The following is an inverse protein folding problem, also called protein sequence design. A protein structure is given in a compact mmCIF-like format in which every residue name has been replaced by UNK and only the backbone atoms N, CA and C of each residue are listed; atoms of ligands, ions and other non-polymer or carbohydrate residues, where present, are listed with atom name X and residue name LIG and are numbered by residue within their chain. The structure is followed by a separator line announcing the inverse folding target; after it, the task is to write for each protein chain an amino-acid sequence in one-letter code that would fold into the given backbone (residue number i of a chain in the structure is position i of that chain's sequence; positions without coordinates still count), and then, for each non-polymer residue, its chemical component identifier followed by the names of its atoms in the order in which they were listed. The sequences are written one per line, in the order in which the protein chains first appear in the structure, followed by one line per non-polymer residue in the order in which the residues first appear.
data_IF_200399062178
#
_entry.id   IF_200399062178
#
_cell.length_a   1.000
_cell.length_b   1.000
_cell.length_c   1.000
_cell.angle_alpha   90.00
_cell.angle_beta   90.00
_cell.angle_gamma   90.00
#
_symmetry.space_group_name_H-M   'P 1'
#
loop_
_entity.id
_entity.type
_entity.pdbx_description
1 polymer ?
#
# COMPACT_ATOMS: atom_id res chain seq x y z
N UNK A 1 -0.18 -26.33 20.23
CA UNK A 1 0.43 -25.09 20.14
C UNK A 1 -0.77 -24.10 19.81
N UNK A 2 -0.99 -23.12 21.03
CA UNK A 2 -2.25 -22.48 20.44
C UNK A 2 -1.69 -21.00 19.33
N UNK A 3 -2.08 -20.32 18.78
CA UNK A 3 -1.92 -19.72 17.71
C UNK A 3 -0.93 -18.54 18.29
N UNK A 4 -1.06 -18.22 20.01
CA UNK A 4 -0.41 -17.30 20.96
C UNK A 4 0.90 -17.96 20.65
N UNK A 5 1.46 -19.06 21.35
CA UNK A 5 2.26 -19.63 21.21
C UNK A 5 3.58 -19.92 19.63
N UNK A 6 2.84 -19.93 18.66
CA UNK A 6 3.64 -19.44 17.54
C UNK A 6 4.10 -17.98 16.94
N UNK A 7 2.91 -17.15 17.68
CA UNK A 7 3.46 -15.78 17.22
C UNK A 7 4.44 -15.06 18.26
N UNK A 8 4.23 -16.09 19.58
CA UNK A 8 5.55 -15.59 20.43
C UNK A 8 6.92 -16.43 20.60
N UNK A 9 7.27 -17.29 19.49
CA UNK A 9 8.40 -18.00 19.18
C UNK A 9 8.54 -17.30 17.58
N UNK A 10 7.86 -16.86 17.25
CA UNK A 10 8.36 -16.78 15.91
C UNK A 10 8.80 -14.93 15.79
N UNK A 11 8.57 -14.07 16.48
CA UNK A 11 9.26 -13.24 16.97
C UNK A 11 9.99 -12.86 18.33
N UNK A 12 11.52 -12.59 17.96
CA UNK A 12 12.54 -12.08 19.02
C UNK A 12 12.08 -10.93 19.67
N UNK A 13 10.89 -10.70 19.55
CA UNK A 13 10.23 -9.61 20.43
C UNK A 13 10.32 -9.66 22.19
N UNK A 14 11.31 -8.91 22.67
CA UNK A 14 11.48 -9.16 24.34
C UNK A 14 10.79 -8.32 24.76
N UNK A 15 9.81 -7.35 23.89
CA UNK A 15 8.37 -6.30 24.78
C UNK A 15 7.39 -6.99 25.30
N UNK A 16 6.74 -6.35 26.43
CA UNK A 16 5.44 -6.64 26.85
C UNK A 16 4.48 -7.46 25.73
N UNK A 17 3.66 -8.22 25.70
CA UNK A 17 2.68 -8.76 24.41
C UNK A 17 1.76 -8.70 24.60
N UNK A 18 0.46 -8.19 24.83
CA UNK A 18 -0.88 -7.99 24.62
C UNK A 18 -1.75 -8.89 24.26
N UNK A 19 -2.21 -9.69 24.11
CA UNK A 19 -3.58 -10.77 23.65
C UNK A 19 -4.64 -9.29 23.07
N UNK A 20 -4.64 -9.66 21.93
CA UNK A 20 -6.01 -9.09 21.19
C UNK A 20 -7.31 -8.90 21.64
N UNK A 21 -8.15 -9.62 22.36
CA UNK A 21 -9.37 -9.83 22.77
C UNK A 21 -9.06 -9.16 24.55
N UNK A 22 -8.17 -8.86 25.06
CA UNK A 22 -7.95 -8.44 26.62
C UNK A 22 -7.82 -6.56 26.00
N UNK A 23 -7.39 -6.46 24.72
CA UNK A 23 -7.40 -4.88 24.75
C UNK A 23 -8.54 -4.22 23.99
N UNK A 24 -9.21 -5.31 23.78
CA UNK A 24 -10.96 -4.65 22.82
C UNK A 24 -11.53 -4.31 23.79
N UNK A 25 -11.42 -4.96 25.28
CA UNK A 25 -12.00 -4.91 26.16
C UNK A 25 -11.58 -3.92 27.35
N UNK A 26 -10.78 -3.30 27.11
CA UNK A 26 -10.07 -2.22 27.80
C UNK A 26 -10.54 -0.69 27.22
N UNK A 27 -11.56 -0.59 28.25
CA UNK A 27 -12.61 0.76 27.88
C UNK A 27 -11.51 1.83 28.25
N UNK A 28 -9.87 2.30 28.37
CA UNK A 28 -8.91 3.24 28.68
C UNK A 28 -9.72 4.76 27.70
N UNK A 29 -10.02 5.43 28.76
CA UNK A 29 -9.84 6.95 28.12
C UNK A 29 -8.37 7.01 27.19
N UNK A 30 -8.62 7.49 26.22
CA UNK A 30 -7.39 7.20 25.01
C UNK A 30 -6.45 8.92 25.53
N UNK A 31 -5.84 8.99 26.68
CA UNK A 31 -5.35 9.85 26.83
C UNK A 31 -3.97 10.08 25.11
N UNK A 32 -4.81 10.96 24.92
CA UNK A 32 -3.51 11.69 23.31
C UNK A 32 -2.68 12.07 24.33
N UNK A 33 -1.51 12.32 23.71
CA UNK A 33 -0.46 12.49 23.98
C UNK A 33 -0.44 14.09 24.20
N UNK A 34 0.59 14.56 25.02
CA UNK A 34 0.84 15.79 25.55
C UNK A 34 0.69 16.87 23.89
N UNK A 35 1.95 16.04 23.43
CA UNK A 35 2.46 16.50 22.11
C UNK A 35 2.42 15.70 20.93
N UNK A 36 2.11 16.50 20.19
CA UNK A 36 2.02 15.53 18.84
C UNK A 36 3.45 15.40 18.01
N UNK A 37 3.54 14.26 17.69
CA UNK A 37 4.49 13.46 17.50
C UNK A 37 4.97 14.08 16.26
N UNK A 38 6.49 14.56 16.59
CA UNK A 38 7.55 14.69 15.10
C UNK A 38 7.46 14.18 13.96
N UNK A 39 7.70 14.77 12.64
CA UNK A 39 7.45 13.54 11.39
C UNK A 39 8.43 12.76 11.56
N UNK A 40 9.50 12.47 12.23
CA UNK A 40 10.23 11.26 12.33
C UNK A 40 10.25 10.44 13.56
N UNK A 41 8.64 10.83 14.33
CA UNK A 41 8.27 9.35 14.84
C UNK A 41 8.20 8.15 13.98
N UNK A 42 8.28 7.33 14.82
CA UNK A 42 7.72 5.96 13.73
C UNK A 42 6.38 5.48 14.25
N UNK A 43 5.45 5.58 13.07
CA UNK A 43 4.10 5.50 12.78
C UNK A 43 3.95 3.90 12.20
N UNK A 44 4.76 3.04 11.56
CA UNK A 44 4.45 1.99 11.01
C UNK A 44 5.87 1.10 11.01
N UNK A 45 5.54 -0.32 11.71
CA UNK A 45 6.21 -1.29 11.29
C UNK A 45 5.60 -2.22 10.88
N UNK A 46 6.54 -2.87 9.27
CA UNK A 46 6.04 -3.91 8.22
C UNK A 46 7.15 -4.86 8.32
N UNK A 47 6.97 -5.73 8.42
CA UNK A 47 7.81 -7.05 7.95
C UNK A 47 7.31 -7.37 6.44
N UNK A 48 8.75 -7.77 5.70
CA UNK A 48 9.01 -8.36 4.73
C UNK A 48 9.80 -10.13 4.92
N UNK A 49 9.27 -10.43 3.75
CA UNK A 49 10.49 -11.47 3.66
C UNK A 49 11.40 -11.25 3.04
N UNK A 50 12.86 -11.65 4.19
CA UNK A 50 14.25 -11.32 4.01
C UNK A 50 14.24 -12.33 3.19
N UNK A 51 15.89 -11.96 2.10
CA UNK A 51 16.85 -13.04 1.29
C UNK A 51 17.02 -14.00 2.12
N UNK A 52 17.48 -13.63 3.73
CA UNK A 52 18.19 -14.77 4.09
C UNK A 52 17.53 -15.80 5.19
N UNK A 53 15.80 -15.65 4.43
CA UNK A 53 14.71 -16.84 5.18
C UNK A 53 14.19 -15.99 6.52
N UNK A 54 15.21 -15.08 7.29
CA UNK A 54 14.44 -13.94 8.56
C UNK A 54 13.43 -12.93 8.13
N UNK A 55 12.36 -12.81 8.52
CA UNK A 55 11.72 -11.49 8.25
C UNK A 55 12.51 -10.02 8.44
N UNK A 56 12.29 -8.84 7.62
CA UNK A 56 12.94 -7.81 8.31
C UNK A 56 11.91 -6.59 8.61
N UNK A 57 11.92 -6.33 9.68
CA UNK A 57 10.90 -5.06 9.69
C UNK A 57 11.37 -3.96 9.45
N UNK A 58 10.62 -3.25 8.77
CA UNK A 58 11.09 -1.62 8.33
C UNK A 58 9.99 -0.77 8.74
N UNK A 59 10.89 0.54 9.43
CA UNK A 59 10.43 1.30 10.24
C UNK A 59 9.46 2.50 9.38
N UNK A 60 8.71 2.67 9.46
CA UNK A 60 8.34 3.60 8.53
C UNK A 60 7.68 5.13 9.70
N UNK A 61 8.34 6.35 9.59
CA UNK A 61 8.40 7.60 10.41
C UNK A 61 7.28 8.21 9.54
N UNK A 62 6.12 8.67 11.01
CA UNK A 62 5.02 9.21 10.32
C UNK A 62 4.88 10.61 8.99
N UNK A 63 6.16 11.24 8.89
CA UNK A 63 6.16 12.22 7.53
C UNK A 63 5.95 11.35 6.27
N UNK A 64 6.75 10.00 6.40
CA UNK A 64 6.27 9.10 5.16
C UNK A 64 4.70 8.74 5.08
N UNK A 65 4.07 8.31 5.73
CA UNK A 65 2.51 8.17 6.09
C UNK A 65 1.55 9.45 5.40
N UNK A 66 1.85 10.51 6.31
CA UNK A 66 1.83 11.93 6.11
C UNK A 66 1.61 12.03 4.50
N UNK A 67 2.95 12.31 4.22
CA UNK A 67 3.22 12.26 2.64
C UNK A 67 2.42 11.56 1.94
N UNK A 68 2.68 10.43 1.87
CA UNK A 68 1.43 9.29 1.24
C UNK A 68 0.07 9.52 1.29
N UNK A 69 -0.46 9.72 2.37
CA UNK A 69 -2.00 10.27 2.85
C UNK A 69 -2.17 11.16 1.45
N UNK A 70 -1.75 11.95 1.69
CA UNK A 70 -1.39 13.59 1.27
C UNK A 70 -1.80 13.21 -0.30
N UNK A 71 -0.54 12.66 -0.68
CA UNK A 71 -0.96 12.28 -2.12
C UNK A 71 -1.64 11.09 -2.72
N UNK A 72 -1.83 10.14 -1.92
CA UNK A 72 -2.98 9.77 -2.38
C UNK A 72 -4.27 9.96 -2.29
N UNK A 73 -4.80 10.80 -1.94
CA UNK A 73 -6.00 11.79 -1.85
C UNK A 73 -6.20 12.17 -2.97
N UNK A 74 -5.14 13.52 -3.27
CA UNK A 74 -4.94 13.81 -4.33
C UNK A 74 -4.91 13.34 -5.82
N UNK A 75 -4.20 12.32 -5.38
CA UNK A 75 -4.08 11.22 -6.68
C UNK A 75 -5.53 10.78 -7.17
N UNK A 76 -6.43 10.01 -6.29
CA UNK A 76 -7.20 9.38 -6.67
C UNK A 76 -8.62 10.44 -6.27
N UNK A 77 -8.80 11.59 -6.12
CA UNK A 77 -10.00 12.51 -5.72
C UNK A 77 -11.02 12.20 -4.42
N UNK A 78 -9.94 10.98 -3.90
CA UNK A 78 -10.52 10.78 -2.62
C UNK A 78 -11.24 11.51 -1.33
N UNK A 79 -12.10 11.62 -1.06
CA UNK A 79 -13.28 12.64 -0.44
C UNK A 79 -14.27 11.84 0.73
N UNK A 80 -14.76 12.73 1.38
CA UNK A 80 -16.03 12.25 2.61
C UNK A 80 -17.20 11.74 1.35
N UNK A 81 -17.57 11.83 0.28
CA UNK A 81 -18.57 11.03 -0.35
C UNK A 81 -17.80 9.87 -1.58
N UNK A 82 -16.63 9.74 -0.95
CA UNK A 82 -15.89 8.35 -1.64
C UNK A 82 -16.34 6.95 -0.70
N UNK A 83 -16.37 5.96 -1.20
CA UNK A 83 -16.80 4.43 -0.66
C UNK A 83 -15.55 3.51 -0.91
N UNK A 84 -14.41 3.43 0.06
CA UNK A 84 -13.17 2.91 -0.64
C UNK A 84 -13.85 0.87 0.17
N UNK A 85 -13.11 0.13 -0.42
CA UNK A 85 -12.71 -1.04 -0.16
C UNK A 85 -11.23 -1.09 1.29
N UNK A 86 -11.34 -2.07 1.72
CA UNK A 86 -10.19 -2.64 2.96
C UNK A 86 -10.00 -3.97 1.99
N UNK A 87 -9.50 -4.57 1.21
CA UNK A 87 -9.16 -5.75 0.24
C UNK A 87 -7.95 -6.65 1.03
N UNK A 88 -6.68 -5.62 1.02
CA UNK A 88 -5.51 -5.84 1.21
C UNK A 88 -5.58 -6.57 2.44
N UNK A 89 -4.64 -7.53 2.68
CA UNK A 89 -4.28 -7.99 3.96
C UNK A 89 -3.75 -7.23 4.86
N UNK A 90 -3.95 -7.23 6.33
CA UNK A 90 -3.39 -6.55 7.18
C UNK A 90 -1.60 -6.35 7.36
N UNK A 91 -1.15 -7.77 6.69
CA UNK A 91 0.73 -7.79 6.77
C UNK A 91 1.01 -7.33 5.63
N UNK A 92 0.82 -6.85 4.50
CA UNK A 92 1.05 -5.98 3.33
C UNK A 92 0.73 -4.16 3.14
N UNK A 93 1.53 -3.45 2.92
CA UNK A 93 2.04 -2.23 3.26
C UNK A 93 0.39 -1.49 2.88
N UNK A 94 0.09 -2.54 1.57
CA UNK A 94 -1.52 -2.18 0.42
C UNK A 94 -2.57 -2.27 2.12
N UNK A 95 -2.36 -2.18 2.88
CA UNK A 95 -3.40 -2.26 4.15
C UNK A 95 -3.69 -0.78 4.56
N UNK A 96 -1.92 -0.13 4.47
CA UNK A 96 -2.11 1.63 4.72
C UNK A 96 -2.34 2.31 4.22
N UNK A 97 -2.34 1.91 2.46
CA UNK A 97 -3.46 2.57 1.74
C UNK A 97 -5.15 2.66 1.38
N UNK A 98 -5.24 1.63 2.21
CA UNK A 98 -6.60 1.22 2.30
C UNK A 98 -7.20 1.95 3.45
N UNK A 99 -6.87 2.01 4.61
CA UNK A 99 -7.10 2.26 5.83
C UNK A 99 -6.77 4.01 6.04
N UNK A 100 -5.94 4.65 5.80
CA UNK A 100 -5.74 5.81 6.32
C UNK A 100 -5.93 6.82 5.71
N UNK A 101 -5.77 6.93 4.33
CA UNK A 101 -6.46 7.97 3.32
C UNK A 101 -8.15 8.41 3.26
N UNK A 102 -8.86 7.26 3.39
CA UNK A 102 -10.21 6.66 3.50
C UNK A 102 -10.58 7.98 5.16
N UNK A 103 -9.64 7.08 6.12
CA UNK A 103 -10.49 8.11 7.44
C UNK A 103 -9.69 9.46 7.33
N UNK A 104 -8.83 9.78 7.26
CA UNK A 104 -8.07 10.86 6.75
C UNK A 104 -8.93 12.09 5.46
N UNK A 105 -9.65 11.12 4.49
CA UNK A 105 -10.59 12.17 3.93
C UNK A 105 -12.25 12.37 4.46
N UNK A 106 -12.60 11.63 5.47
CA UNK A 106 -14.00 11.25 5.99
C UNK A 106 -14.57 10.20 4.88
N UNK A 107 -13.94 9.60 4.20
CA UNK A 107 -14.60 8.66 3.02
C UNK A 107 -15.33 7.38 4.17
N UNK A 108 -16.10 6.67 3.70
CA UNK A 108 -16.72 5.39 4.39
C UNK A 108 -15.75 3.97 3.56
N UNK A 109 -15.11 3.48 4.61
CA UNK A 109 -14.44 2.08 3.94
C UNK A 109 -15.42 1.17 4.55
N UNK A 110 -15.20 0.08 3.37
CA UNK A 110 -16.56 -1.34 3.16
C UNK A 110 -14.68 -2.52 3.50
N UNK A 111 -15.01 -3.19 4.60
CA UNK A 111 -13.96 -4.08 4.62
C UNK A 111 -14.61 -5.28 3.87
N UNK A 112 -13.96 -5.65 2.57
CA UNK A 112 -14.25 -7.31 2.34
C UNK A 112 -14.17 -8.46 3.16
N UNK A 113 -15.09 -9.38 3.23
CA UNK A 113 -15.09 -10.22 3.89
C UNK A 113 -14.23 -11.30 3.58
N UNK A 114 -13.52 -12.21 3.99
CA UNK A 114 -12.63 -12.95 3.60
C UNK A 114 -12.89 -14.02 2.67
N UNK A 115 -14.22 -14.47 2.73
CA UNK A 115 -14.95 -15.58 1.86
C UNK A 115 -15.13 -15.13 0.98
N UNK A 116 -15.54 -13.93 0.43
CA UNK A 116 -15.61 -13.57 -0.61
C UNK A 116 -14.20 -12.84 -1.88
N UNK A 117 -13.60 -12.57 -1.08
CA UNK A 117 -12.28 -11.88 -1.18
C UNK A 117 -11.32 -12.31 -2.81
N UNK A 118 -11.57 -13.51 -2.90
CA UNK A 118 -10.87 -14.53 -3.77
C UNK A 118 -12.29 -15.26 -5.22
N UNK A 119 -13.49 -14.87 -4.23
CA UNK A 119 -15.08 -15.30 -5.41
C UNK A 119 -14.97 -14.28 -5.67
N UNK A 120 -14.73 -14.02 -7.30
CA UNK A 120 -14.89 -12.54 -8.05
C UNK A 120 -16.34 -12.53 -8.54
N UNK A 121 -17.52 -13.43 -8.74
CA UNK A 121 -18.90 -13.02 -8.82
C UNK A 121 -19.28 -12.52 -7.38
N UNK A 122 -19.10 -13.00 -5.99
CA UNK A 122 -19.52 -12.07 -5.19
C UNK A 122 -19.08 -11.15 -4.59
N UNK A 123 -17.57 -10.91 -5.02
CA UNK A 123 -16.92 -9.64 -4.85
C UNK A 123 -17.30 -8.51 -5.93
N UNK A 124 -17.32 -8.61 -6.99
CA UNK A 124 -18.20 -7.44 -7.78
C UNK A 124 -19.53 -7.67 -7.43
N UNK A 125 -20.81 -8.19 -6.97
CA UNK A 125 -21.41 -8.43 -6.45
C UNK A 125 -21.88 -7.35 -4.57
N UNK A 126 -21.03 -7.37 -4.19
CA UNK A 126 -20.69 -6.60 -2.60
C UNK A 126 -20.10 -5.07 -3.44
N UNK A 127 -19.25 -4.99 -4.43
CA UNK A 127 -18.92 -3.44 -4.87
C UNK A 127 -19.55 -3.02 -5.35
N UNK A 128 -21.12 -3.59 -6.29
CA UNK A 128 -22.14 -3.18 -6.54
C UNK A 128 -23.00 -2.69 -5.74
N UNK A 129 -23.31 -3.07 -5.01
CA UNK A 129 -24.65 -3.61 -3.70
C UNK A 129 -24.28 -2.39 -2.72
N UNK A 130 -22.86 -1.93 -2.16
CA UNK A 130 -22.55 -1.47 -1.39
C UNK A 130 -21.54 0.00 -2.10
N UNK A 131 -22.53 0.55 -3.48
CA UNK A 131 -21.80 1.34 -4.07
C UNK A 131 -20.33 1.84 -4.09
N UNK A 132 -19.42 0.96 -3.88
CA UNK A 132 -17.82 0.95 -3.58
C UNK A 132 -17.37 1.97 -5.18
N UNK A 133 -16.92 2.72 -4.83
CA UNK A 133 -16.16 3.71 -5.27
C UNK A 133 -14.61 3.52 -5.77
N UNK A 134 -13.86 3.60 -4.54
CA UNK A 134 -12.64 3.42 -4.91
C UNK A 134 -12.10 1.54 -4.51
N UNK A 135 -11.11 0.68 -5.28
CA UNK A 135 -10.83 -0.28 -4.59
C UNK A 135 -9.62 -0.47 -4.93
N UNK A 136 -8.60 -0.97 -3.83
CA UNK A 136 -7.65 -1.71 -4.60
C UNK A 136 -7.88 -3.21 -4.46
N UNK A 137 -6.88 -3.62 -5.25
CA UNK A 137 -6.49 -5.26 -5.91
C UNK A 137 -5.68 -5.80 -6.06
N UNK A 138 -4.38 -6.65 -5.51
CA UNK A 138 -3.43 -7.11 -6.32
C UNK A 138 -3.25 -7.06 -7.79
N UNK A 139 -2.24 -6.99 -8.53
CA UNK A 139 -1.97 -6.85 -9.65
C UNK A 139 -2.77 -8.02 -10.64
N UNK A 140 -2.73 -9.29 -10.00
CA UNK A 140 -3.40 -10.22 -9.98
C UNK A 140 -5.21 -10.50 -10.64
N UNK A 141 -5.76 -10.44 -8.90
CA UNK A 141 -6.62 -9.87 -8.71
C UNK A 141 -7.37 -8.65 -9.88
N UNK A 142 -6.87 -7.80 -9.88
CA UNK A 142 -6.78 -6.92 -10.73
C UNK A 142 -7.55 -6.91 -12.45
N UNK A 143 -6.20 -7.54 -12.54
CA UNK A 143 -6.17 -8.05 -14.17
C UNK A 143 -7.33 -8.87 -14.40
N UNK A 144 -7.62 -9.83 -13.66
CA UNK A 144 -8.71 -10.74 -13.81
C UNK A 144 -10.23 -9.68 -13.40
N UNK A 145 -10.38 -8.96 -12.44
CA UNK A 145 -11.16 -8.85 -12.66
C UNK A 145 -11.61 -7.41 -14.24
N UNK A 146 -11.12 -6.87 -13.70
CA UNK A 146 -11.04 -5.96 -15.54
C UNK A 146 -11.36 -6.44 -16.63
N UNK A 147 -11.12 -8.02 -16.87
CA UNK A 147 -11.25 -8.89 -17.87
C UNK A 147 -12.67 -9.89 -17.76
N UNK A 148 -13.20 -9.99 -16.74
CA UNK A 148 -14.10 -10.99 -16.48
C UNK A 148 -15.21 -10.02 -15.82
N UNK A 149 -14.80 -8.71 -15.10
CA UNK A 149 -16.32 -7.96 -14.67
C UNK A 149 -16.47 -6.72 -14.74
N UNK A 150 -17.40 -5.84 -14.81
CA UNK A 150 -17.52 -4.04 -15.13
C UNK A 150 -18.06 -3.68 -13.41
N UNK A 151 -18.33 -2.76 -13.03
CA UNK A 151 -19.06 -1.93 -12.20
C UNK A 151 -19.49 -0.74 -12.49
N UNK A 152 -20.40 -0.44 -12.17
CA UNK A 152 -21.03 0.77 -12.31
C UNK A 152 -21.11 2.07 -11.35
N UNK A 153 -20.93 1.31 -10.09
CA UNK A 153 -20.31 2.33 -8.71
C UNK A 153 -18.65 2.54 -8.58
N UNK A 154 -17.84 1.55 -9.23
CA UNK A 154 -16.83 1.85 -9.32
C UNK A 154 -16.15 3.38 -9.72
N UNK A 155 -15.70 3.67 -9.48
CA UNK A 155 -14.86 5.42 -9.86
C UNK A 155 -13.29 5.02 -10.40
N UNK A 156 -12.88 4.26 -9.65
CA UNK A 156 -11.19 4.21 -9.45
C UNK A 156 -10.87 2.65 -9.29
N UNK A 157 -10.58 1.59 -9.81
CA UNK A 157 -9.66 0.21 -9.52
C UNK A 157 -8.54 0.66 -8.95
N UNK A 158 -7.34 0.76 -8.11
CA UNK A 158 -6.33 1.06 -7.99
C UNK A 158 -5.41 -0.52 -8.18
N UNK A 159 -4.33 -0.21 -8.64
CA UNK A 159 -3.57 -1.98 -8.34
C UNK A 159 -2.17 -1.97 -8.13
N UNK A 160 -1.05 -2.85 -7.65
CA UNK A 160 0.28 -2.99 -7.45
C UNK A 160 0.74 -3.56 -6.93
N UNK A 161 2.36 -3.61 -7.09
CA UNK A 161 3.03 -4.54 -6.16
C UNK A 161 3.73 -5.81 -7.22
N UNK A 162 3.18 -6.23 -8.73
CA UNK A 162 3.64 -7.12 -9.29
C UNK A 162 3.60 -6.10 -11.39
N UNK A 163 4.08 -7.00 -12.15
CA UNK A 163 3.88 -6.08 -13.24
C UNK A 163 2.48 -6.36 -13.68
N UNK A 164 2.05 -5.38 -14.26
CA UNK A 164 0.57 -5.26 -14.78
C UNK A 164 0.65 -5.98 -16.10
N UNK A 165 -0.14 -7.25 -16.68
CA UNK A 165 -0.39 -7.53 -17.84
C UNK A 165 -0.96 -6.50 -18.70
N UNK A 166 -1.00 -6.20 -19.69
CA UNK A 166 -1.59 -5.51 -20.93
C UNK A 166 -2.92 -6.07 -21.00
N UNK A 167 -3.83 -5.15 -20.80
CA UNK A 167 -5.24 -5.14 -21.21
C UNK A 167 -6.23 -3.96 -21.68
N UNK A 168 -7.34 -4.42 -22.28
CA UNK A 168 -7.94 -2.73 -23.05
C UNK A 168 -8.66 -2.46 -21.60
N UNK A 169 -8.79 -1.22 -21.11
CA UNK A 169 -9.63 -0.13 -20.13
C UNK A 169 -10.86 -0.55 -20.89
N UNK A 170 -11.53 -0.45 -19.13
CA UNK A 170 -13.16 -0.38 -18.97
C UNK A 170 -13.69 1.35 -19.33
N UNK A 171 -14.61 1.55 -20.15
CA UNK A 171 -15.14 2.62 -20.39
C UNK A 171 -15.94 3.62 -18.78
N UNK A 172 -16.40 2.61 -17.85
CA UNK A 172 -16.67 2.75 -16.40
C UNK A 172 -15.96 3.63 -15.67
N UNK A 173 -14.82 3.25 -15.40
CA UNK A 173 -13.92 3.20 -14.22
C UNK A 173 -12.51 3.17 -14.92
N UNK A 174 -11.56 3.89 -14.31
CA UNK A 174 -10.28 4.35 -14.14
C UNK A 174 -9.47 2.68 -13.51
N UNK A 175 -8.33 2.84 -14.24
CA UNK A 175 -7.86 2.07 -13.16
C UNK A 175 -6.45 2.74 -13.15
N UNK A 176 -5.95 2.66 -12.22
CA UNK A 176 -4.69 3.34 -11.61
C UNK A 176 -3.56 1.91 -11.12
N UNK A 177 -2.29 2.13 -11.59
CA UNK A 177 -1.07 1.33 -11.96
C UNK A 177 -0.16 1.74 -10.74
N UNK A 178 -0.11 1.66 -9.64
CA UNK A 178 0.84 2.07 -8.62
C UNK A 178 2.52 1.24 -8.12
N UNK A 179 3.23 2.15 -7.82
CA UNK A 179 4.45 1.25 -8.13
C UNK A 179 5.25 2.01 -7.14
N UNK A 180 5.72 0.86 -5.90
CA UNK A 180 6.85 1.39 -5.00
C UNK A 180 7.01 -0.02 -3.97
N UNK A 181 8.62 0.21 -3.59
CA UNK A 181 8.67 -0.90 -2.59
C UNK A 181 8.22 -0.26 -1.09
N UNK A 182 7.88 -1.62 -0.16
CA UNK A 182 7.74 -1.10 0.69
C UNK A 182 8.45 -0.09 1.94
N UNK A 183 9.90 -0.01 1.90
CA UNK A 183 10.54 0.42 1.82
C UNK A 183 10.73 2.64 1.90
N UNK A 184 9.83 2.40 0.63
CA UNK A 184 9.21 3.77 0.04
C UNK A 184 7.05 3.90 0.35
N UNK A 185 7.07 3.37 1.80
CA UNK A 185 5.39 3.04 2.06
C UNK A 185 4.59 3.04 0.80
N UNK A 186 3.96 1.34 0.50
CA UNK A 186 3.00 1.50 -0.72
C UNK A 186 3.37 1.46 -2.18
N UNK A 187 3.83 2.85 -2.64
CA UNK A 187 3.86 3.57 -3.97
C UNK A 187 4.57 5.03 -3.37
N UNK A 188 5.07 5.28 -5.06
CA UNK A 188 5.85 6.29 -5.22
C UNK A 188 6.43 6.89 -6.48
N UNK A 189 4.91 5.89 -7.38
CA UNK A 189 4.54 6.47 -8.83
C UNK A 189 3.31 5.54 -9.24
N UNK A 190 2.59 6.44 -9.94
CA UNK A 190 1.13 5.59 -10.26
C UNK A 190 0.93 6.06 -11.81
N UNK A 191 0.76 5.39 -12.59
CA UNK A 191 -0.06 5.31 -14.24
C UNK A 191 -1.32 5.03 -14.32
N UNK A 192 -2.46 5.91 -15.28
CA UNK A 192 -3.78 5.50 -15.24
C UNK A 192 -3.34 5.36 -16.61
N UNK A 193 -3.90 3.46 -16.23
CA UNK A 193 -4.56 2.93 -17.97
C UNK A 193 -5.67 3.51 -18.34
N UNK A 194 -5.68 4.69 -19.56
CA UNK A 194 -6.37 5.16 -20.67
C UNK A 194 -6.25 4.40 -21.60
N UNK A 195 -5.74 3.62 -22.02
CA UNK A 195 -5.60 2.63 -23.47
C UNK A 195 -4.61 1.55 -23.17
N UNK A 196 -4.50 0.72 -24.26
CA UNK A 196 -3.81 -0.46 -24.52
C UNK A 196 -2.47 0.23 -24.55
N UNK A 197 -1.33 -0.39 -23.61
CA UNK A 197 -0.12 -0.29 -23.95
C UNK A 197 0.62 -2.01 -23.88
N UNK A 198 1.47 -2.30 -24.87
CA UNK A 198 2.06 -3.36 -24.65
C UNK A 198 3.18 -3.80 -23.43
N UNK A 199 3.64 -2.63 -22.79
CA UNK A 199 4.45 -2.64 -21.56
C UNK A 199 3.36 -1.36 -20.90
N UNK A 200 2.56 -1.96 -19.66
CA UNK A 200 1.84 -0.73 -19.20
C UNK A 200 3.07 -0.11 -18.02
N UNK A 201 3.28 1.54 -17.92
CA UNK A 201 4.23 1.79 -17.69
C UNK A 201 3.98 1.72 -15.84
N UNK A 202 5.11 1.99 -15.10
CA UNK A 202 4.95 2.79 -13.90
C UNK A 202 4.60 4.01 -13.81
N UNK A 203 4.49 4.60 -14.54
CA UNK A 203 4.14 6.17 -14.56
C UNK A 203 5.22 7.08 -13.98
N UNK A 204 4.71 8.24 -13.54
CA UNK A 204 5.73 9.38 -12.41
C UNK A 204 5.76 9.60 -11.56
N UNK A 205 7.13 9.84 -10.88
CA UNK A 205 7.32 9.51 -8.86
C UNK A 205 5.58 10.83 -9.01
N UNK A 206 5.30 10.45 -7.66
CA UNK A 206 4.72 11.29 -6.74
C UNK A 206 5.36 12.25 -6.45
N UNK A 207 4.17 13.91 -6.32
CA UNK A 207 5.15 14.95 -6.07
C UNK A 207 5.77 14.92 -5.03
N UNK A 208 7.06 15.83 -5.05
CA UNK A 208 8.07 15.25 -3.93
C UNK A 208 9.33 14.60 -4.37
N UNK A 209 8.39 13.62 -5.10
CA UNK A 209 9.57 12.19 -5.23
C UNK A 209 10.03 12.54 -6.52
N UNK A 210 12.02 11.53 -6.96
CA UNK A 210 12.11 11.52 -7.92
C UNK A 210 12.68 10.10 -8.35
N UNK A 211 12.86 9.57 -9.30
CA UNK A 211 13.42 8.78 -10.10
C UNK A 211 14.64 8.66 -10.52
N UNK A 212 15.71 8.06 -10.62
CA UNK A 212 17.28 8.11 -11.33
C UNK A 212 17.03 6.92 -11.93
N UNK A 213 18.12 6.81 -12.91
CA UNK A 213 18.30 5.31 -13.25
C UNK A 213 20.07 5.43 -13.53
N UNK A 214 20.52 3.98 -13.07
CA UNK A 214 22.01 4.28 -13.18
C UNK A 214 22.92 3.19 -13.65
N UNK A 215 24.12 3.35 -14.28
CA UNK A 215 24.44 1.90 -14.77
C UNK A 215 25.30 1.32 -13.64
N UNK A 216 26.02 0.15 -13.69
CA UNK A 216 26.25 -0.69 -12.78
C UNK A 216 27.84 0.01 -12.36
N UNK A 217 28.15 1.09 -13.00
CA UNK A 217 29.51 2.03 -12.06
C UNK A 217 28.58 3.18 -11.65
N UNK A 218 27.78 3.04 -10.94
CA UNK A 218 26.72 4.47 -10.95
C UNK A 218 27.02 5.46 -11.34
N UNK A 219 27.01 5.84 -12.61
CA UNK A 219 26.40 6.90 -13.39
C UNK A 219 25.12 6.97 -13.85
N UNK A 220 24.57 8.42 -13.53
CA UNK A 220 23.17 8.63 -13.83
C UNK A 220 23.09 8.36 -15.38
N UNK A 221 22.04 7.64 -15.89
CA UNK A 221 21.49 7.34 -17.60
C UNK A 221 21.04 8.05 -17.99
N UNK A 222 20.74 8.58 -19.42
CA UNK A 222 20.10 9.29 -20.10
C UNK A 222 18.56 8.88 -20.33
N UNK A 223 17.67 9.35 -20.79
CA UNK A 223 16.50 8.84 -21.36
C UNK A 223 16.12 7.97 -21.69
N UNK A 224 15.57 6.74 -21.81
CA UNK A 224 15.72 5.91 -22.85
C UNK A 224 16.84 4.64 -22.99
N UNK A 225 17.54 4.74 -21.70
CA UNK A 225 18.47 3.51 -21.66
C UNK A 225 18.06 2.59 -19.94
N UNK A 226 18.30 1.75 -20.26
CA UNK A 226 18.19 0.84 -19.01
C UNK A 226 19.03 0.40 -18.15
N UNK A 227 18.92 0.72 -16.98
CA UNK A 227 19.87 0.71 -15.22
C UNK A 227 18.70 0.25 -14.24
N UNK A 228 19.53 0.06 -13.00
CA UNK A 228 18.81 0.45 -11.73
C UNK A 228 18.03 1.91 -11.40
N UNK A 229 17.29 1.68 -10.99
CA UNK A 229 16.08 2.62 -10.60
C UNK A 229 16.22 2.85 -8.89
N UNK A 230 16.67 4.50 -8.89
CA UNK A 230 17.27 4.88 -7.54
C UNK A 230 15.84 5.78 -7.29
N UNK A 231 15.72 5.54 -6.40
CA UNK A 231 14.06 6.55 -5.48
C UNK A 231 14.99 7.59 -4.42
N UNK A 232 14.52 8.73 -5.02
CA UNK A 232 14.50 10.06 -3.83
C UNK A 232 12.96 10.52 -3.07
N UNK A 233 13.03 10.46 -2.37
CA UNK A 233 11.56 10.91 -2.00
C UNK A 233 10.90 11.05 -0.19
N UNK A 234 10.72 12.12 -0.23
CA UNK A 234 10.07 11.67 1.38
C UNK A 234 9.34 11.04 2.25
N UNK A 235 9.08 9.55 1.68
CA UNK A 235 8.35 8.59 1.90
C UNK A 235 9.40 7.67 1.97
N UNK A 236 10.69 7.81 2.03
CA UNK A 236 11.61 7.25 2.20
C UNK A 236 11.68 6.44 3.86
N UNK A 237 11.48 5.34 3.95
CA UNK A 237 11.96 4.38 5.20
C UNK A 237 12.91 5.02 6.73
N UNK A 238 12.56 4.82 7.68
CA UNK A 238 14.07 5.47 8.63
C UNK A 238 14.91 3.86 8.62
N UNK A 239 14.60 2.65 7.81
CA UNK A 239 15.71 1.85 8.24
C UNK A 239 15.21 0.67 8.96
N UNK A 240 15.92 -0.49 9.07
CA UNK A 240 15.38 -2.16 9.32
C UNK A 240 15.14 -1.65 10.42
N UNK A 241 14.78 -2.55 11.53
CA UNK A 241 14.83 -3.11 12.79
C UNK A 241 15.71 -3.96 13.28
N UNK A 242 17.02 -3.14 13.98
CA UNK A 242 18.32 -3.57 14.63
C UNK A 242 19.26 -3.89 13.50
N UNK A 243 19.20 -3.50 12.73
CA UNK A 243 20.12 -3.55 11.15
C UNK A 243 20.66 -2.01 10.77
N UNK A 244 20.95 -1.34 11.95
CA UNK A 244 21.67 -0.02 11.22
C UNK A 244 22.91 0.23 10.43
N UNK A 245 23.55 -0.61 10.52
CA UNK A 245 24.14 -1.40 8.65
C UNK A 245 23.95 -1.36 7.61
N UNK A 246 22.79 -2.04 7.65
CA UNK A 246 21.81 -2.65 6.43
C UNK A 246 21.12 -1.38 5.73
N UNK A 247 21.21 0.08 6.34
CA UNK A 247 20.80 1.19 6.05
C UNK A 247 21.01 1.54 4.88
N UNK A 248 21.95 0.95 4.22
CA UNK A 248 23.40 1.67 2.76
C UNK A 248 23.01 0.80 1.91
N UNK A 249 21.80 0.09 1.02
CA UNK A 249 21.46 -0.99 0.10
C UNK A 249 20.18 -0.84 -0.13
N UNK A 250 19.50 -0.28 0.31
CA UNK A 250 18.04 -0.08 -0.03
C UNK A 250 17.41 1.05 -0.88
#
# INVERSE_FOLDING_TARGET
MGENELLNAALDYQGEKWPLPELLNQSAPAQLPEHEPSGESLAVVLYTSGSTGRPKGIKIPRRALNHYVNIYQQLTQLNSQSRASSYASFSFDAHVLEIYPPLCSGATLYFIPQEIRLNFPKLSRFIESNRISHAFMTTQAAFRFVNCFDSKSLRLLITGGEKLPSFTPNKHYRVLNLYGPTETLCSVSGFFVDRYYENIPIGYPHQGSRFYVFDEQQRPLSKGQWGELYIASPQIMLGYIGRDREEKQA
#
